data_IF_442210578826
#
_entry.id   IF_442210578826
#
_cell.length_a   1.000
_cell.length_b   1.000
_cell.length_c   1.000
_cell.angle_alpha   90.00
_cell.angle_beta   90.00
_cell.angle_gamma   90.00
#
_symmetry.space_group_name_H-M   'P 1'
#
loop_
_entity.id
_entity.type
_entity.pdbx_description
1 polymer ?
#
# COMPACT_ATOMS: atom_id res chain seq x y z
N UNK A 1 22.71 12.49 13.70
CA UNK A 1 22.71 11.59 13.56
C UNK A 1 21.98 10.71 12.44
N UNK A 2 22.38 9.59 11.54
CA UNK A 2 21.93 9.47 10.38
C UNK A 2 20.28 8.57 11.27
N UNK A 3 20.82 7.92 11.60
CA UNK A 3 19.47 6.72 12.37
C UNK A 3 18.65 7.34 13.25
N UNK A 4 18.05 8.25 13.43
CA UNK A 4 17.50 9.74 13.60
C UNK A 4 16.62 10.38 12.64
N UNK A 5 17.20 10.34 11.94
CA UNK A 5 16.19 10.27 11.02
C UNK A 5 15.77 9.65 9.79
N UNK A 6 16.64 8.29 9.69
CA UNK A 6 15.73 7.00 9.19
C UNK A 6 14.56 6.54 9.48
N UNK A 7 14.38 6.85 10.83
CA UNK A 7 13.49 6.34 11.75
C UNK A 7 12.06 6.19 11.31
N UNK A 8 11.57 7.76 10.89
CA UNK A 8 10.44 7.94 10.46
C UNK A 8 10.49 7.18 9.10
N UNK A 9 11.17 6.94 8.46
CA UNK A 9 10.84 5.98 6.83
C UNK A 9 11.12 4.59 7.42
N UNK A 10 11.95 4.15 8.31
CA UNK A 10 11.71 2.77 8.81
C UNK A 10 10.82 2.35 8.99
N UNK A 11 10.02 2.98 9.93
CA UNK A 11 8.94 2.63 10.54
C UNK A 11 7.45 2.79 9.79
N UNK A 12 7.44 4.15 8.77
CA UNK A 12 6.95 4.17 7.52
C UNK A 12 6.56 2.91 6.77
N UNK A 13 8.25 2.29 6.18
CA UNK A 13 7.96 1.06 5.54
C UNK A 13 7.65 0.28 6.10
N UNK A 14 7.88 0.00 7.66
CA UNK A 14 7.32 -1.39 8.18
C UNK A 14 6.22 -1.35 8.48
N UNK A 15 5.27 -0.56 9.25
CA UNK A 15 3.95 -0.15 8.36
C UNK A 15 3.52 -0.08 7.65
N UNK A 16 3.44 -0.02 6.83
CA UNK A 16 3.15 -0.11 5.04
C UNK A 16 3.05 -1.68 5.05
N UNK A 17 4.19 -2.12 5.05
CA UNK A 17 4.63 -3.73 4.95
C UNK A 17 4.21 -4.54 5.79
N UNK A 18 3.56 -4.70 6.66
CA UNK A 18 2.35 -5.10 7.88
C UNK A 18 1.14 -5.02 7.14
N UNK A 19 0.89 -3.84 6.81
CA UNK A 19 -0.29 -3.39 6.27
C UNK A 19 -0.85 -3.95 4.75
N UNK A 20 -0.40 -4.48 4.03
CA UNK A 20 0.19 -4.51 2.54
C UNK A 20 -0.12 -6.31 3.01
N UNK A 21 1.00 -7.05 3.94
CA UNK A 21 0.80 -8.23 3.83
C UNK A 21 -0.66 -8.86 4.80
N UNK A 22 -0.83 -8.34 5.52
CA UNK A 22 -1.81 -8.81 6.01
C UNK A 22 -3.09 -8.60 5.25
N UNK A 23 -3.45 -7.21 4.62
CA UNK A 23 -4.42 -7.57 3.36
C UNK A 23 -4.58 -8.31 2.31
N UNK A 24 -2.79 -8.35 1.93
CA UNK A 24 -2.94 -9.50 0.62
C UNK A 24 -3.63 -10.75 1.33
N UNK A 25 -2.94 -11.42 2.22
CA UNK A 25 -3.16 -12.50 3.06
C UNK A 25 -4.55 -12.14 3.16
N UNK A 26 -5.65 -11.57 3.48
CA UNK A 26 -7.06 -11.73 3.51
C UNK A 26 -7.55 -11.33 2.29
N UNK A 27 -7.11 -10.90 0.99
CA UNK A 27 -7.25 -10.76 -0.14
C UNK A 27 -7.15 -12.13 -0.91
N UNK A 28 -6.23 -13.00 -0.42
CA UNK A 28 -6.31 -14.26 -1.00
C UNK A 28 -7.04 -15.29 -0.41
N UNK A 29 -7.16 -15.07 1.09
CA UNK A 29 -7.83 -16.72 1.81
C UNK A 29 -9.54 -15.78 1.99
N UNK A 30 -9.97 -15.25 1.23
CA UNK A 30 -11.44 -14.29 1.50
C UNK A 30 -11.60 -13.81 0.48
N UNK A 31 -10.96 -14.13 -0.97
CA UNK A 31 -11.20 -13.69 -2.12
C UNK A 31 -12.62 -13.37 -2.64
N UNK A 32 -13.12 -14.72 -2.53
CA UNK A 32 -14.88 -14.58 -2.58
C UNK A 32 -15.67 -13.83 -1.97
N UNK A 33 -15.08 -13.60 -0.54
CA UNK A 33 -16.15 -12.66 -0.20
C UNK A 33 -16.03 -11.41 -0.12
N UNK A 34 -14.36 -11.02 -0.28
CA UNK A 34 -14.23 -9.50 -0.67
C UNK A 34 -15.10 -9.23 -1.83
N UNK A 35 -14.74 -10.17 -3.08
CA UNK A 35 -15.17 -9.64 -4.41
C UNK A 35 -16.93 -9.41 -4.07
N UNK A 36 -17.61 -10.58 -3.40
CA UNK A 36 -19.08 -10.11 -3.25
C UNK A 36 -19.20 -8.70 -2.02
N UNK A 37 -18.63 -8.40 -1.52
CA UNK A 37 -18.80 -7.11 -0.66
C UNK A 37 -18.52 -6.00 -1.35
N UNK A 38 -17.32 -6.05 -2.63
CA UNK A 38 -17.21 -4.88 -3.31
C UNK A 38 -18.14 -5.27 -4.66
N UNK A 39 -19.12 -6.03 -4.72
CA UNK A 39 -19.68 -6.03 -6.18
C UNK A 39 -18.95 -6.79 -7.15
N UNK A 40 -18.02 -7.36 -7.05
CA UNK A 40 -17.48 -7.86 -8.17
C UNK A 40 -17.48 -8.96 -8.65
N UNK A 41 -18.00 -9.42 -9.63
CA UNK A 41 -18.32 -10.93 -10.04
C UNK A 41 -16.87 -11.91 -10.19
N UNK A 42 -15.38 -11.19 -10.85
CA UNK A 42 -14.38 -12.01 -10.83
C UNK A 42 -13.68 -11.61 -9.74
N UNK A 43 -13.80 -12.78 -8.42
CA UNK A 43 -13.05 -12.94 -7.39
C UNK A 43 -11.44 -13.36 -7.49
N UNK A 44 -11.02 -14.05 -8.82
CA UNK A 44 -9.99 -13.54 -9.38
C UNK A 44 -8.76 -12.87 -9.34
N UNK A 45 -9.86 -11.40 -9.76
CA UNK A 45 -8.80 -10.11 -9.90
C UNK A 45 -8.33 -9.83 -8.15
N UNK A 46 -9.27 -10.06 -6.94
CA UNK A 46 -8.90 -9.82 -5.76
C UNK A 46 -7.77 -10.95 -5.32
N UNK A 47 -8.13 -12.42 -5.59
CA UNK A 47 -7.39 -13.16 -5.29
C UNK A 47 -5.55 -12.51 -6.04
N UNK A 48 -5.38 -12.61 -7.17
CA UNK A 48 -4.94 -11.69 -7.90
C UNK A 48 -3.84 -10.64 -7.49
N UNK A 49 -4.62 -9.48 -6.79
CA UNK A 49 -4.39 -8.34 -6.01
C UNK A 49 -3.69 -8.91 -5.16
N UNK A 50 -4.28 -10.02 -3.99
CA UNK A 50 -3.38 -10.27 -2.85
C UNK A 50 -2.37 -10.73 -3.10
N UNK A 51 -1.88 -11.61 -4.18
CA UNK A 51 -0.63 -12.40 -3.92
C UNK A 51 0.36 -11.15 -4.40
N UNK A 52 -0.27 -10.22 -5.52
CA UNK A 52 1.10 -8.28 -5.27
C UNK A 52 1.09 -7.93 -4.10
N UNK A 53 -0.14 -7.80 -3.05
CA UNK A 53 0.41 -7.15 -2.09
C UNK A 53 1.33 -8.04 -0.95
N UNK A 54 1.02 -9.30 -0.98
CA UNK A 54 2.09 -10.16 -0.38
C UNK A 54 3.08 -9.38 -0.55
N UNK A 55 3.50 -9.75 -1.87
CA UNK A 55 4.70 -9.86 -2.77
C UNK A 55 5.92 -8.47 -2.20
N UNK A 56 4.43 -7.11 -2.47
CA UNK A 56 4.73 -6.20 -2.10
C UNK A 56 5.28 -5.72 -0.72
N UNK A 57 4.51 -6.45 0.08
CA UNK A 57 4.77 -5.94 1.69
C UNK A 57 6.17 -6.78 1.84
N UNK A 58 6.51 -8.10 1.66
CA UNK A 58 7.67 -8.91 1.58
C UNK A 58 8.99 -7.57 1.17
N UNK A 59 8.87 -7.21 0.09
CA UNK A 59 9.92 -6.44 -0.97
C UNK A 59 10.33 -5.21 0.07
N UNK A 60 9.60 -4.58 0.56
CA UNK A 60 9.39 -3.30 1.43
C UNK A 60 9.64 -3.69 2.74
N UNK A 61 9.44 -4.73 3.36
CA UNK A 61 9.73 -5.60 4.79
C UNK A 61 11.78 -5.51 4.19
N UNK A 62 11.72 -6.11 3.57
CA UNK A 62 13.41 -6.16 3.09
C UNK A 62 14.13 -5.10 3.02
N UNK A 63 13.48 -3.39 2.07
CA UNK A 63 13.72 -2.58 2.31
C UNK A 63 14.06 -1.78 3.68
N UNK A 64 13.37 -2.17 4.63
CA UNK A 64 13.25 -1.51 6.24
C UNK A 64 14.27 -1.98 6.87
N UNK A 65 14.63 -3.23 6.63
CA UNK A 65 15.59 -3.92 7.64
C UNK A 65 16.95 -3.78 7.00
N UNK A 66 16.91 -2.98 5.62
CA UNK A 66 18.47 -3.06 5.11
C UNK A 66 19.26 -1.84 6.04
N UNK A 67 20.31 -2.22 6.19
CA UNK A 67 21.49 -0.87 6.87
C UNK A 67 22.56 -0.58 5.74
N UNK A 68 22.15 0.76 5.18
CA UNK A 68 21.19 1.51 5.37
C UNK A 68 19.93 1.55 4.93
N UNK A 69 18.74 1.98 4.77
CA UNK A 69 17.36 1.66 4.14
C UNK A 69 18.00 1.90 2.78
N UNK A 70 16.95 0.87 2.42
CA UNK A 70 17.18 1.04 1.07
C UNK A 70 16.09 1.75 0.07
N UNK A 71 16.84 3.28 0.24
CA UNK A 71 16.11 4.30 -0.66
C UNK A 71 15.66 3.93 -1.77
N UNK A 72 16.10 3.68 -2.82
CA UNK A 72 15.32 3.03 -4.21
C UNK A 72 14.27 2.62 -4.02
N UNK A 73 13.98 1.10 -3.13
CA UNK A 73 12.48 0.44 -2.91
C UNK A 73 11.85 1.36 -2.42
N UNK A 74 12.12 2.22 -0.84
CA UNK A 74 11.28 2.90 -0.35
C UNK A 74 10.86 4.14 -1.40
N UNK A 75 11.91 4.95 -2.83
CA UNK A 75 10.91 5.30 -3.67
C UNK A 75 9.86 5.07 -3.99
N UNK A 76 10.46 3.57 -5.10
CA UNK A 76 9.04 2.78 -5.61
C UNK A 76 7.84 2.61 -4.62
N UNK A 77 8.16 2.56 -3.47
CA UNK A 77 6.74 2.36 -2.58
C UNK A 77 5.85 3.92 -2.78
N UNK A 78 6.68 5.13 -2.10
CA UNK A 78 6.26 6.23 -2.58
C UNK A 78 4.71 6.35 -3.93
N UNK A 79 6.09 6.08 -4.97
CA UNK A 79 5.29 5.96 -6.40
C UNK A 79 3.99 4.85 -6.54
N UNK A 80 4.20 3.60 -5.84
CA UNK A 80 2.99 2.40 -6.19
C UNK A 80 1.75 3.19 -5.34
N UNK A 81 2.45 3.41 -3.39
CA UNK A 81 1.03 3.98 -2.87
C UNK A 81 0.29 5.12 -3.67
N UNK A 82 1.10 5.77 -4.29
CA UNK A 82 0.33 7.31 -4.66
C UNK A 82 -0.67 6.47 -6.11
N UNK A 83 -0.15 5.85 -7.08
CA UNK A 83 -0.78 4.72 -7.84
C UNK A 83 -2.14 4.65 -7.94
N UNK A 84 -2.01 3.80 -6.44
CA UNK A 84 -3.05 2.77 -5.48
C UNK A 84 -4.16 3.90 -5.25
N UNK A 85 -3.63 5.05 -4.79
CA UNK A 85 -4.64 6.22 -4.35
C UNK A 85 -5.83 6.51 -5.65
N UNK A 86 -4.61 7.24 -6.90
CA UNK A 86 -4.85 7.56 -7.53
C UNK A 86 -6.20 6.48 -8.61
N UNK A 87 -5.89 5.30 -8.56
CA UNK A 87 -6.20 4.22 -9.38
C UNK A 87 -7.97 4.16 -8.26
N UNK A 88 -7.74 3.98 -7.20
CA UNK A 88 -8.69 4.23 -6.28
C UNK A 88 -9.92 5.10 -6.91
N UNK A 89 -9.25 6.44 -6.98
CA UNK A 89 -9.85 7.62 -7.05
C UNK A 89 -10.69 7.32 -8.32
N UNK A 90 -10.01 6.99 -9.29
CA UNK A 90 -10.66 6.91 -10.62
C UNK A 90 -11.48 5.40 -10.94
N UNK A 91 -11.55 4.63 -9.62
CA UNK A 91 -12.70 3.08 -9.57
C UNK A 91 -13.86 3.90 -9.08
N UNK A 92 -13.89 4.75 -8.49
CA UNK A 92 -15.08 5.12 -6.99
C UNK A 92 -15.67 6.18 -8.23
N UNK A 93 -14.62 7.33 -8.62
CA UNK A 93 -15.53 8.75 -9.42
C UNK A 93 -15.68 8.49 -10.97
N UNK A 94 -15.21 7.58 -11.55
CA UNK A 94 -15.32 7.46 -12.58
C UNK A 94 -16.26 6.41 -13.18
N UNK A 95 -16.92 6.01 -12.54
CA UNK A 95 -17.59 4.46 -12.24
C UNK A 95 -17.39 3.17 -13.29
N UNK A 96 -16.15 2.86 -13.51
CA UNK A 96 -15.76 2.39 -14.73
C UNK A 96 -15.90 0.68 -13.86
N UNK A 97 -16.50 0.47 -12.70
CA UNK A 97 -16.67 -0.85 -12.12
C UNK A 97 -18.10 -0.61 -11.40
N UNK A 98 -19.23 -1.38 -11.49
CA UNK A 98 -20.47 -1.36 -10.63
C UNK A 98 -20.15 -1.91 -9.00
N UNK A 99 -19.43 -1.42 -8.16
CA UNK A 99 -19.07 -1.23 -6.44
C UNK A 99 -20.40 -1.02 -6.18
N UNK A 100 -20.41 -1.80 -4.95
CA UNK A 100 -21.71 -1.44 -3.69
C UNK A 100 -21.33 -0.13 -2.81
N UNK A 101 -22.28 0.79 -2.92
CA UNK A 101 -21.71 1.49 -1.86
C UNK A 101 -21.07 1.38 -0.71
N UNK A 102 -21.39 0.09 -0.19
CA UNK A 102 -20.39 -0.36 0.87
C UNK A 102 -18.74 -0.49 0.68
N UNK A 103 -18.67 -1.18 -0.30
CA UNK A 103 -17.24 -1.43 -1.40
C UNK A 103 -16.73 -0.25 -1.90
N UNK A 104 -17.45 0.94 -2.15
CA UNK A 104 -16.40 2.21 -2.39
C UNK A 104 -16.30 2.59 -0.97
N UNK A 105 -16.87 2.70 0.34
CA UNK A 105 -16.77 3.23 0.98
C UNK A 105 -14.99 2.37 1.75
N UNK A 106 -15.38 1.52 1.16
CA UNK A 106 -14.03 0.53 2.06
C UNK A 106 -12.87 0.37 1.09
N UNK A 107 -13.39 0.91 -0.30
CA UNK A 107 -11.58 1.19 -1.06
C UNK A 107 -11.33 2.63 -0.43
N UNK A 108 -11.97 3.75 -0.57
CA UNK A 108 -11.55 4.68 0.29
C UNK A 108 -11.00 4.48 1.35
N UNK A 109 -11.60 4.01 2.33
CA UNK A 109 -10.49 3.72 3.84
C UNK A 109 -9.54 3.47 3.40
N UNK A 110 -9.35 2.41 2.81
CA UNK A 110 -8.00 1.89 2.08
C UNK A 110 -7.00 2.58 2.06
N UNK A 111 -7.94 3.54 0.58
CA UNK A 111 -6.70 4.22 -0.35
C UNK A 111 -6.30 5.18 1.14
N UNK A 112 -7.15 6.14 1.87
CA UNK A 112 -6.75 7.11 3.15
C UNK A 112 -5.57 6.73 3.62
N UNK A 113 -5.54 5.32 3.98
CA UNK A 113 -4.31 4.37 4.88
C UNK A 113 -3.24 4.67 4.04
N UNK A 114 -3.08 3.90 2.61
CA UNK A 114 -2.16 4.03 1.81
C UNK A 114 -2.08 5.62 1.53
N UNK A 115 -2.55 6.69 1.72
CA UNK A 115 -2.11 8.01 1.28
C UNK A 115 -1.32 8.53 2.52
N UNK A 116 -1.69 8.15 3.52
CA UNK A 116 -1.29 8.15 4.93
C UNK A 116 0.65 7.72 5.11
N UNK A 117 0.61 6.06 4.37
CA UNK A 117 1.99 6.14 4.16
C UNK A 117 3.08 6.44 3.07
N UNK A 118 2.26 7.17 1.62
CA UNK A 118 3.02 7.69 1.10
C UNK A 118 3.54 9.19 1.82
N UNK A 119 3.11 9.29 2.40
CA UNK A 119 3.10 11.15 2.62
C UNK A 119 4.32 10.79 3.81
N UNK A 120 4.03 9.72 4.57
CA UNK A 120 5.29 9.25 5.71
C UNK A 120 6.44 8.87 5.38
N UNK A 121 6.36 8.20 4.17
CA UNK A 121 7.79 7.44 3.62
C UNK A 121 8.17 8.55 2.49
N UNK A 122 7.76 9.56 1.80
CA UNK A 122 7.77 10.79 1.14
C UNK A 122 8.65 11.70 2.04
N UNK A 123 7.90 11.76 3.18
CA UNK A 123 8.69 12.66 4.55
C UNK A 123 10.08 12.48 4.76
N UNK A 124 9.95 10.96 5.33
CA UNK A 124 11.29 10.36 5.40
C UNK A 124 12.46 9.95 4.78
N UNK A 125 11.78 10.06 3.00
CA UNK A 125 12.95 10.05 2.13
C UNK A 125 13.62 11.44 1.87
N UNK A 126 12.77 12.42 2.19
CA UNK A 126 13.35 13.78 1.95
C UNK A 126 14.37 14.27 3.19
N UNK A 127 13.99 13.89 4.39
CA UNK A 127 14.63 14.45 5.73
C UNK A 127 16.00 13.69 5.34
N UNK A 128 16.35 11.92 4.76
CA UNK A 128 17.68 11.44 4.42
C UNK A 128 18.48 12.04 3.58
N UNK A 129 17.70 12.89 2.26
CA UNK A 129 18.21 13.47 1.90
C UNK A 129 19.09 14.46 1.55
N UNK A 130 18.49 15.37 3.01
CA UNK A 130 18.57 16.75 3.36
C UNK A 130 19.89 16.44 4.19
N UNK A 131 20.47 15.15 4.81
CA UNK A 131 21.44 14.91 5.30
C UNK A 131 22.74 14.39 4.57
N UNK A 132 22.34 14.70 3.55
CA UNK A 132 23.59 14.16 2.79
C UNK A 132 24.34 15.54 2.40
#
# INVERSE_FOLDING_TARGET
MATNNSYLLKNALFGNSAFSFISGLAAVLFSKAIANFLGLSASWIIFALGIGLILYGIEIFIAAKAEPVHKGIATFAVYADLAWVLGSAMLIFANLVDFTTAGKWAIAIVADIVLVFAILQFVGLRRLKNQA
#
